data_IF_672242422423
#
_entry.id   IF_672242422423
#
_cell.length_a   1.000
_cell.length_b   1.000
_cell.length_c   1.000
_cell.angle_alpha   90.00
_cell.angle_beta   90.00
_cell.angle_gamma   90.00
#
_symmetry.space_group_name_H-M   'P 1'
#
loop_
_entity.id
_entity.type
_entity.pdbx_description
1 polymer ?
#
# COMPACT_ATOMS: atom_id res chain seq x y z
N UNK A 1 -50.12 38.20 61.12
CA UNK A 1 -49.56 38.56 59.29
C UNK A 1 -48.69 38.16 59.29
N UNK A 2 -49.10 37.23 57.98
CA UNK A 2 -47.90 36.51 57.55
C UNK A 2 -48.46 35.43 56.45
N UNK A 3 -47.94 35.74 55.20
CA UNK A 3 -48.48 35.59 53.75
C UNK A 3 -48.23 34.29 53.16
N UNK A 4 -49.58 33.81 52.36
CA UNK A 4 -49.67 32.72 51.67
C UNK A 4 -48.58 32.91 50.24
N UNK A 5 -47.46 32.06 50.20
CA UNK A 5 -47.18 31.82 48.70
C UNK A 5 -48.10 30.68 47.74
N UNK A 6 -48.59 30.84 46.44
CA UNK A 6 -49.16 30.10 45.55
C UNK A 6 -47.66 29.78 45.00
N UNK A 7 -47.19 28.47 44.76
CA UNK A 7 -46.23 27.97 43.99
C UNK A 7 -47.03 27.39 42.73
N UNK A 8 -46.49 28.23 41.59
CA UNK A 8 -47.23 27.61 40.33
C UNK A 8 -46.06 26.73 39.80
N UNK A 9 -46.27 25.19 39.41
CA UNK A 9 -45.81 24.55 39.18
C UNK A 9 -45.70 24.40 37.52
N UNK A 10 -44.82 25.08 36.81
CA UNK A 10 -44.91 24.80 35.15
C UNK A 10 -43.97 22.89 34.61
N UNK A 11 -45.32 22.33 34.52
CA UNK A 11 -44.74 21.15 33.48
C UNK A 11 -44.07 21.72 32.33
N UNK A 12 -42.80 21.46 32.04
CA UNK A 12 -42.34 21.62 30.23
C UNK A 12 -42.56 20.58 29.85
N UNK A 13 -43.23 20.15 28.83
CA UNK A 13 -42.91 19.28 28.27
C UNK A 13 -41.60 19.21 27.37
N UNK A 14 -40.67 18.02 27.28
CA UNK A 14 -39.86 17.62 26.43
C UNK A 14 -40.36 16.97 25.56
N UNK A 15 -40.67 17.85 24.27
CA UNK A 15 -41.26 16.79 23.33
C UNK A 15 -39.65 16.30 22.14
N UNK A 16 -39.69 14.35 22.93
CA UNK A 16 -38.48 13.93 22.17
C UNK A 16 -38.81 14.35 20.51
N UNK A 17 -38.38 15.05 19.84
CA UNK A 17 -37.80 15.26 18.54
C UNK A 17 -37.61 13.70 18.12
N UNK A 18 -38.18 13.20 17.32
CA UNK A 18 -37.45 11.47 16.33
C UNK A 18 -36.58 12.42 15.73
N UNK A 19 -35.23 12.66 15.35
CA UNK A 19 -34.57 12.57 14.20
C UNK A 19 -34.70 11.50 13.46
N UNK A 20 -35.20 11.35 12.35
CA UNK A 20 -35.38 10.41 11.23
C UNK A 20 -33.71 9.96 10.72
N UNK A 21 -33.48 9.01 11.18
CA UNK A 21 -31.75 8.15 11.11
C UNK A 21 -31.75 8.62 9.61
N UNK A 22 -31.24 9.20 8.60
CA UNK A 22 -31.00 8.68 7.25
C UNK A 22 -30.52 7.55 7.22
N UNK A 23 -31.01 6.89 6.28
CA UNK A 23 -30.55 5.45 6.28
C UNK A 23 -29.23 5.52 5.98
N UNK A 24 -28.21 4.99 6.49
CA UNK A 24 -26.73 4.82 6.62
C UNK A 24 -26.83 3.76 5.41
N UNK A 25 -26.18 4.50 3.68
CA UNK A 25 -25.59 3.83 2.47
C UNK A 25 -24.35 3.13 3.63
N UNK A 26 -24.62 1.13 3.19
CA UNK A 26 -23.90 0.54 3.33
C UNK A 26 -23.16 0.13 1.78
N UNK A 27 -21.69 -0.43 2.41
CA UNK A 27 -20.49 -0.75 0.71
C UNK A 27 -21.43 -1.21 -0.37
N UNK A 28 -21.84 -2.02 -0.11
CA UNK A 28 -22.54 -3.42 -0.56
C UNK A 28 -23.99 -2.96 -1.51
N UNK A 29 -24.54 -1.75 -1.15
CA UNK A 29 -24.88 -0.98 -1.68
C UNK A 29 -24.63 -0.36 -3.29
N UNK A 30 -23.03 -0.37 -3.16
CA UNK A 30 -22.48 0.50 -4.77
C UNK A 30 -21.63 -0.47 -5.47
N UNK A 31 -21.01 -1.52 -4.21
CA UNK A 31 -20.08 -2.38 -4.54
C UNK A 31 -20.62 -4.00 -4.71
N UNK A 32 -20.54 -4.63 -5.84
CA UNK A 32 -21.03 -6.04 -6.17
C UNK A 32 -19.27 -6.82 -6.95
N UNK A 33 -19.93 -7.88 -6.69
CA UNK A 33 -18.66 -9.01 -6.78
C UNK A 33 -17.08 -8.47 -6.28
N UNK A 34 -17.00 -8.44 -5.10
CA UNK A 34 -15.55 -8.16 -4.61
C UNK A 34 -14.71 -8.90 -4.23
N UNK A 35 -13.73 -8.95 -5.58
CA UNK A 35 -12.62 -9.62 -5.24
C UNK A 35 -11.40 -9.79 -4.70
N UNK A 36 -10.69 -10.27 -3.71
CA UNK A 36 -9.47 -10.47 -3.04
C UNK A 36 -8.45 -10.84 -4.28
N UNK A 37 -7.18 -10.06 -4.65
CA UNK A 37 -6.60 -10.55 -5.26
C UNK A 37 -5.33 -11.34 -4.85
N UNK A 38 -4.98 -10.21 -3.53
CA UNK A 38 -3.67 -10.70 -2.70
C UNK A 38 -3.50 -11.51 -1.82
N UNK A 39 -3.75 -12.66 -1.67
CA UNK A 39 -3.79 -13.62 -0.41
C UNK A 39 -2.33 -13.91 -0.07
N UNK A 40 -1.61 -14.07 -0.32
CA UNK A 40 -0.02 -14.26 0.21
C UNK A 40 0.72 -13.55 0.94
N UNK A 41 1.95 -13.73 1.19
CA UNK A 41 2.19 -13.16 2.21
C UNK A 41 2.30 -12.52 3.55
N UNK A 42 3.16 -11.76 3.96
CA UNK A 42 2.61 -10.82 5.05
C UNK A 42 1.90 -9.70 4.95
N UNK A 43 2.15 -8.81 4.25
CA UNK A 43 1.63 -7.76 3.74
C UNK A 43 1.52 -7.65 2.35
N UNK A 44 0.75 -6.93 1.87
CA UNK A 44 0.35 -6.50 0.65
C UNK A 44 0.13 -4.51 0.48
N UNK A 45 0.46 -4.22 -0.65
CA UNK A 45 0.61 -2.80 -0.50
C UNK A 45 0.21 -2.37 -1.90
N UNK A 46 0.20 -0.65 -1.98
CA UNK A 46 0.45 0.12 -3.84
C UNK A 46 0.31 -1.24 -4.77
N UNK A 47 -0.72 -0.47 -5.65
CA UNK A 47 -0.24 -1.53 -6.93
C UNK A 47 -1.73 -0.98 -8.27
N UNK A 48 -1.13 -1.22 -9.22
CA UNK A 48 -1.84 -0.57 -10.78
C UNK A 48 -1.67 -1.29 -11.25
N UNK A 49 -2.85 -1.33 -12.09
CA UNK A 49 -3.25 -2.08 -13.31
C UNK A 49 -2.58 -2.23 -14.69
N UNK A 50 -2.52 -2.93 -15.44
CA UNK A 50 -1.78 -2.54 -16.70
C UNK A 50 -3.04 -2.14 -17.33
N UNK A 51 -2.72 -1.13 -18.60
CA UNK A 51 -3.82 -0.85 -19.39
C UNK A 51 -4.82 -1.38 -20.30
N UNK A 52 -4.52 -2.97 -19.92
CA UNK A 52 -5.75 -3.50 -20.32
C UNK A 52 -6.57 -4.41 -19.88
N UNK A 53 -6.01 -4.13 -18.30
CA UNK A 53 -6.84 -4.52 -17.12
C UNK A 53 -6.46 -6.08 -16.82
N UNK A 54 -5.51 -6.36 -17.47
CA UNK A 54 -5.79 -7.80 -17.36
C UNK A 54 -4.43 -8.10 -16.37
N UNK A 55 -3.55 -7.71 -15.71
CA UNK A 55 -2.70 -7.75 -14.96
C UNK A 55 -2.32 -6.73 -13.58
N UNK A 56 -1.68 -6.79 -13.13
CA UNK A 56 -1.63 -5.88 -11.52
C UNK A 56 0.11 -5.91 -11.43
N UNK A 57 0.42 -4.75 -11.70
CA UNK A 57 1.80 -4.83 -10.32
C UNK A 57 1.71 -3.87 -9.46
N UNK A 58 2.04 -5.16 -8.44
CA UNK A 58 2.00 -4.65 -6.75
C UNK A 58 3.36 -5.00 -6.06
N UNK A 59 3.39 -3.81 -4.66
CA UNK A 59 4.40 -4.38 -3.54
C UNK A 59 3.43 -5.47 -3.18
N UNK A 60 4.48 -6.63 -2.13
CA UNK A 60 4.48 -7.62 -1.29
C UNK A 60 5.38 -7.83 -0.49
N UNK A 61 5.55 -7.97 0.57
CA UNK A 61 6.14 -9.24 1.52
C UNK A 61 5.80 -10.83 1.99
N UNK A 62 6.66 -11.37 0.53
CA UNK A 62 6.15 -12.80 0.39
C UNK A 62 6.86 -13.71 0.80
N UNK A 63 8.30 -13.18 0.81
CA UNK A 63 9.35 -14.11 0.64
C UNK A 63 10.23 -14.64 1.77
N UNK A 64 10.14 -15.35 2.57
CA UNK A 64 10.27 -16.01 3.78
C UNK A 64 11.93 -14.96 4.30
N UNK A 65 12.82 -15.11 3.38
CA UNK A 65 14.41 -14.94 3.28
C UNK A 65 13.93 -12.65 3.07
N UNK A 66 13.00 -11.99 2.66
CA UNK A 66 13.01 -11.16 2.50
C UNK A 66 12.03 -10.07 3.34
N UNK A 67 12.35 -8.91 4.21
CA UNK A 67 11.36 -8.39 5.01
C UNK A 67 11.31 -7.20 4.69
N UNK A 68 11.39 -6.90 3.31
CA UNK A 68 11.11 -6.05 2.60
C UNK A 68 10.00 -6.28 1.59
N UNK A 69 9.22 -4.53 0.84
CA UNK A 69 8.93 -5.27 0.20
C UNK A 69 9.34 -5.35 -1.21
N UNK A 70 8.86 -6.07 -2.27
CA UNK A 70 9.36 -6.14 -3.18
C UNK A 70 8.38 -6.14 -4.52
N UNK A 71 8.46 -5.97 -5.60
CA UNK A 71 7.25 -5.75 -6.91
C UNK A 71 6.85 -6.77 -7.28
N UNK A 72 5.94 -7.54 -7.58
CA UNK A 72 5.06 -8.61 -8.18
C UNK A 72 4.38 -8.68 -9.44
N UNK A 73 4.50 -8.90 -10.17
CA UNK A 73 3.20 -8.50 -11.84
C UNK A 73 2.35 -10.08 -11.30
N UNK A 74 1.12 -9.79 -11.16
CA UNK A 74 -0.06 -10.69 -11.10
C UNK A 74 -0.79 -10.77 -12.67
N UNK A 75 -1.15 -11.68 -13.45
CA UNK A 75 -1.52 -11.87 -14.37
C UNK A 75 -2.90 -12.69 -13.88
N UNK A 76 -4.50 -11.96 -14.31
CA UNK A 76 -5.72 -12.23 -13.82
C UNK A 76 -6.08 -13.51 -14.81
N UNK A 77 -5.58 -13.33 -15.83
CA UNK A 77 -6.08 -14.19 -16.75
C UNK A 77 -5.44 -16.08 -16.43
N UNK A 78 -4.31 -15.80 -15.80
CA UNK A 78 -3.59 -17.02 -15.76
C UNK A 78 -3.74 -17.58 -13.99
N UNK A 79 -3.65 -16.53 -13.33
CA UNK A 79 -3.18 -16.10 -11.98
C UNK A 79 -2.40 -16.65 -11.50
N UNK A 80 -1.31 -16.25 -12.23
CA UNK A 80 0.34 -16.72 -12.30
C UNK A 80 0.47 -15.14 -11.16
N UNK A 81 1.53 -15.47 -10.26
CA UNK A 81 2.71 -14.07 -9.62
C UNK A 81 3.85 -14.32 -10.24
N UNK A 82 4.97 -13.14 -10.46
CA UNK A 82 6.08 -13.36 -10.52
C UNK A 82 6.62 -12.10 -9.72
N UNK A 83 7.36 -12.10 -9.28
CA UNK A 83 8.76 -11.43 -9.03
C UNK A 83 9.25 -10.67 -9.99
N UNK A 84 9.20 -9.23 -9.87
CA UNK A 84 9.52 -8.18 -10.87
C UNK A 84 10.79 -7.50 -10.61
N UNK A 85 10.87 -7.37 -9.20
CA UNK A 85 12.29 -6.89 -8.53
C UNK A 85 13.08 -7.64 -8.22
N UNK A 86 14.82 -7.16 -7.78
CA UNK A 86 15.72 -8.07 -7.76
C UNK A 86 15.58 -9.09 -6.29
N UNK A 87 14.65 -9.00 -5.52
CA UNK A 87 15.02 -9.60 -4.59
C UNK A 87 15.12 -9.36 -2.94
N UNK A 88 15.77 -8.30 -2.97
CA UNK A 88 16.57 -7.19 -2.03
C UNK A 88 17.04 -6.00 -2.14
N UNK A 89 16.87 -4.88 -1.29
CA UNK A 89 16.71 -3.80 -1.33
C UNK A 89 14.87 -3.59 -0.85
N UNK A 90 14.84 -2.20 -0.45
CA UNK A 90 13.40 -2.02 -1.13
C UNK A 90 13.13 -1.69 -1.86
N UNK A 91 11.96 -1.41 -2.50
CA UNK A 91 11.19 -1.00 -3.66
C UNK A 91 9.82 -1.01 -2.98
N UNK A 92 9.29 0.26 -4.27
CA UNK A 92 8.17 0.87 -4.29
C UNK A 92 7.40 1.43 -5.67
N UNK A 93 6.07 2.06 -5.34
CA UNK A 93 6.12 2.93 -7.06
C UNK A 93 5.77 1.96 -7.88
N UNK A 94 5.33 1.06 -8.24
CA UNK A 94 5.73 0.38 -9.85
C UNK A 94 4.52 0.58 -10.74
N UNK A 95 4.62 0.70 -11.60
CA UNK A 95 4.35 1.59 -13.07
C UNK A 95 4.22 0.79 -14.31
N UNK A 96 3.48 -0.06 -15.08
CA UNK A 96 2.96 -0.38 -16.25
C UNK A 96 3.58 0.87 -17.05
N UNK A 97 4.62 0.59 -18.28
CA UNK A 97 4.74 1.60 -19.43
C UNK A 97 3.68 1.17 -20.52
N UNK A 98 3.19 1.96 -20.88
CA UNK A 98 2.30 1.41 -21.66
C UNK A 98 2.57 1.72 -23.37
N UNK A 99 2.47 0.31 -23.86
CA UNK A 99 2.35 0.04 -25.49
C UNK A 99 4.04 -0.31 -25.46
N UNK A 100 4.66 -0.90 -24.26
CA UNK A 100 5.92 -1.81 -24.04
C UNK A 100 5.77 -3.05 -23.13
N UNK A 101 7.17 -3.59 -23.11
CA UNK A 101 6.86 -4.34 -22.08
C UNK A 101 7.80 -4.24 -20.64
N UNK A 102 8.26 -3.09 -20.52
CA UNK A 102 8.41 -2.18 -19.46
C UNK A 102 7.79 -2.08 -18.28
N UNK A 103 8.07 -2.21 -16.86
CA UNK A 103 7.92 -2.11 -15.54
C UNK A 103 8.70 -0.96 -15.27
N UNK A 104 8.24 0.33 -14.98
CA UNK A 104 8.90 1.44 -13.81
C UNK A 104 8.81 0.89 -12.32
N UNK A 105 9.69 0.67 -11.46
CA UNK A 105 9.69 0.66 -10.19
C UNK A 105 10.74 1.78 -8.86
N UNK A 106 10.70 1.85 -8.19
CA UNK A 106 11.86 2.57 -6.81
C UNK A 106 12.31 1.51 -6.68
N UNK A 107 13.66 1.53 -6.61
CA UNK A 107 14.25 0.65 -5.13
C UNK A 107 15.71 1.23 -4.57
N UNK A 108 16.33 0.46 -3.74
CA UNK A 108 17.41 0.92 -3.11
C UNK A 108 18.45 -0.36 -3.34
N UNK A 109 18.22 -1.42 -4.22
CA UNK A 109 19.40 -2.28 -4.59
C UNK A 109 20.75 -2.30 -5.52
N UNK A 110 20.72 -0.97 -5.78
CA UNK A 110 21.99 -0.43 -5.85
C UNK A 110 22.63 0.01 -4.91
N UNK A 111 22.22 0.28 -3.74
CA UNK A 111 22.98 0.26 -2.20
C UNK A 111 23.99 -1.23 -2.02
N UNK A 112 25.28 -1.17 -1.94
CA UNK A 112 25.99 -1.73 -1.27
C UNK A 112 25.53 -2.31 -0.39
N UNK A 113 25.10 -1.75 0.46
CA UNK A 113 24.09 -2.25 1.76
C UNK A 113 22.82 -2.67 2.06
N UNK A 114 22.09 -2.79 0.54
CA UNK A 114 21.01 -3.51 0.86
C UNK A 114 20.90 -4.83 1.18
N UNK A 115 21.61 -5.10 1.10
CA UNK A 115 21.58 -7.08 1.68
C UNK A 115 21.92 -6.64 3.13
N UNK A 116 22.92 -6.27 3.55
CA UNK A 116 23.47 -5.95 5.09
C UNK A 116 21.98 -5.77 6.04
N UNK A 117 21.10 -4.53 5.75
CA UNK A 117 20.07 -3.82 5.83
C UNK A 117 18.69 -4.61 6.25
N UNK A 118 18.85 -5.80 5.03
CA UNK A 118 18.08 -7.09 4.88
C UNK A 118 18.27 -7.79 6.43
N UNK A 119 19.63 -8.13 6.19
CA UNK A 119 19.48 -9.09 7.43
C UNK A 119 19.42 -8.64 8.59
N UNK A 120 19.99 -7.18 9.13
CA UNK A 120 19.64 -6.47 9.93
C UNK A 120 18.29 -6.48 10.28
N UNK A 121 17.13 -6.07 9.67
CA UNK A 121 15.57 -6.39 9.99
C UNK A 121 15.34 -7.42 10.37
N UNK A 122 16.09 -8.54 9.46
CA UNK A 122 15.14 -10.16 9.48
C UNK A 122 16.18 -9.98 11.21
N UNK A 123 16.56 -10.33 12.05
CA UNK A 123 17.45 -10.01 13.14
C UNK A 123 16.75 -9.44 13.87
N UNK A 124 16.08 -8.09 13.97
CA UNK A 124 15.57 -7.25 14.62
C UNK A 124 14.21 -7.67 14.76
N UNK A 125 13.38 -8.27 13.34
CA UNK A 125 12.26 -9.11 13.57
C UNK A 125 12.53 -10.46 14.25
N UNK A 126 13.46 -11.03 14.35
CA UNK A 126 13.48 -11.93 15.12
C UNK A 126 13.97 -11.93 17.23
N UNK A 127 14.30 -10.52 17.29
CA UNK A 127 14.54 -10.37 18.68
C UNK A 127 13.41 -10.18 19.13
N UNK A 128 12.21 -10.12 18.56
CA UNK A 128 10.29 -9.75 18.93
C UNK A 128 10.06 -7.99 19.27
N UNK A 129 11.68 -7.58 19.16
CA UNK A 129 11.20 -6.02 19.40
C UNK A 129 10.37 -5.44 18.03
N UNK A 130 9.34 -4.32 18.90
CA UNK A 130 8.60 -3.54 17.72
C UNK A 130 8.94 -2.24 17.62
N UNK A 131 8.49 -1.41 16.66
CA UNK A 131 9.04 -0.24 16.24
C UNK A 131 7.66 0.13 15.95
N UNK A 132 7.40 1.72 16.36
CA UNK A 132 6.35 2.60 15.23
C UNK A 132 6.69 2.58 14.10
N UNK A 133 5.37 2.79 13.06
CA UNK A 133 5.69 2.55 11.98
C UNK A 133 6.09 4.06 11.50
N UNK A 134 7.21 4.28 10.89
CA UNK A 134 7.62 5.44 10.01
C UNK A 134 7.92 5.26 8.37
N UNK A 135 7.00 6.19 7.49
CA UNK A 135 7.77 5.67 6.10
C UNK A 135 9.63 6.61 6.24
N UNK A 136 9.97 5.18 5.72
CA UNK A 136 11.64 5.82 5.64
C UNK A 136 11.92 6.72 4.11
N UNK A 137 12.12 7.84 4.29
CA UNK A 137 12.22 8.88 2.70
C UNK A 137 14.13 8.59 2.89
N UNK A 138 14.18 7.06 2.53
CA UNK A 138 15.50 6.21 2.19
C UNK A 138 16.24 7.62 0.69
N UNK A 139 17.50 7.59 1.18
CA UNK A 139 17.92 8.55 -0.09
C UNK A 139 18.96 7.36 -0.64
N UNK A 140 18.77 6.33 -0.77
CA UNK A 140 19.32 5.49 -1.76
C UNK A 140 18.29 5.02 -3.25
N UNK A 141 16.80 5.58 -2.64
CA UNK A 141 15.59 5.09 -3.57
C UNK A 141 16.24 5.76 -5.14
N UNK A 142 15.97 4.91 -6.21
CA UNK A 142 16.06 5.25 -7.62
C UNK A 142 14.85 4.58 -8.45
N UNK A 143 14.68 5.02 -9.53
CA UNK A 143 14.10 4.97 -10.32
C UNK A 143 14.61 4.16 -11.16
N UNK A 144 13.64 2.70 -11.82
CA UNK A 144 14.30 1.44 -12.32
C UNK A 144 13.19 1.17 -13.64
N UNK A 145 13.43 1.14 -14.84
CA UNK A 145 12.68 -0.11 -15.83
C UNK A 145 13.31 -1.16 -15.40
N UNK A 146 12.41 -2.21 -15.74
CA UNK A 146 12.32 -4.00 -15.86
C UNK A 146 11.67 -4.10 -17.47
N UNK A 147 12.64 -4.34 -18.35
CA UNK A 147 12.07 -5.30 -19.34
C UNK A 147 11.69 -6.87 -18.89
N UNK A 148 10.31 -7.09 -18.95
CA UNK A 148 10.00 -8.62 -19.21
C UNK A 148 10.54 -9.38 -19.92
N UNK A 149 10.86 -9.48 -21.27
CA UNK A 149 11.26 -9.89 -22.11
C UNK A 149 13.03 -10.32 -21.95
N UNK A 150 13.22 -9.48 -21.60
CA UNK A 150 14.79 -9.94 -21.39
C UNK A 150 15.41 -9.80 -20.13
N UNK A 151 14.79 -9.46 -18.91
CA UNK A 151 15.03 -9.70 -17.50
C UNK A 151 15.96 -8.36 -16.86
N UNK A 152 16.04 -7.03 -18.31
CA UNK A 152 17.18 -6.08 -17.98
C UNK A 152 16.40 -5.04 -17.49
N UNK A 153 17.18 -4.74 -15.91
CA UNK A 153 16.70 -3.58 -15.59
C UNK A 153 17.94 -2.35 -15.66
N UNK A 154 16.87 -1.03 -16.20
CA UNK A 154 18.21 -0.07 -16.53
C UNK A 154 17.55 1.05 -15.74
N UNK A 155 18.35 1.70 -14.73
CA UNK A 155 18.45 2.73 -13.63
C UNK A 155 18.16 4.32 -14.98
N UNK A 156 17.14 4.88 -13.84
CA UNK A 156 16.80 6.04 -14.83
C UNK A 156 17.12 7.48 -13.62
N UNK A 157 17.50 7.48 -12.73
CA UNK A 157 17.43 8.28 -11.96
C UNK A 157 19.12 7.96 -11.24
N UNK A 158 19.91 8.91 -10.79
CA UNK A 158 21.24 8.87 -10.50
C UNK A 158 21.52 10.25 -8.96
N UNK A 159 20.76 10.38 -8.65
CA UNK A 159 21.07 12.24 -7.54
C UNK A 159 20.48 11.60 -6.26
N UNK A 160 21.26 11.81 -5.71
CA UNK A 160 21.10 11.74 -4.23
C UNK A 160 19.62 12.43 -3.78
N UNK A 161 18.94 11.34 -3.21
CA UNK A 161 17.81 11.89 -2.59
C UNK A 161 16.75 10.69 -2.55
N UNK A 162 14.98 10.85 -2.30
CA UNK A 162 14.05 9.64 -2.03
C UNK A 162 13.51 9.80 -3.49
N UNK A 163 14.26 8.88 -4.61
CA UNK A 163 13.82 9.00 -5.92
C UNK A 163 12.74 7.97 -5.68
N UNK A 164 11.67 8.09 -5.51
CA UNK A 164 10.62 6.85 -5.59
C UNK A 164 9.13 6.58 -6.20
N UNK A 165 8.74 7.85 -6.44
CA UNK A 165 7.29 8.96 -6.50
C UNK A 165 7.43 8.76 -8.53
N UNK A 166 7.13 7.93 -8.81
CA UNK A 166 6.84 7.36 -10.58
C UNK A 166 5.86 6.65 -10.62
N UNK A 167 5.49 7.31 -12.75
CA UNK A 167 4.65 6.79 -12.82
C UNK A 167 4.84 7.42 -14.81
N UNK A 168 3.97 6.32 -15.50
CA UNK A 168 3.44 6.90 -16.97
C UNK A 168 2.47 7.78 -16.94
N UNK A 169 2.46 8.36 -18.28
CA UNK A 169 1.29 9.19 -18.58
C UNK A 169 0.90 8.81 -20.04
#
# INVERSE_FOLDING_TARGET
MKRLLFGVVVLAALSAGTTAQTPANHETDFLTRIRRLTVEGRRAGEGYWSPDGKRLVFQSEREPGNPFYQIYALDLTTGDTKRISPGYGKTTCSFFRPGTDEIEFASTHHDPKSKQYQQEELDFRASGKTRRYSWDYDPEFEIYTYAEKTGKYTRLTNARGYDAEGSYS
#
